data_IF_972352894646
#
_entry.id   IF_972352894646
#
_cell.length_a   1.000
_cell.length_b   1.000
_cell.length_c   1.000
_cell.angle_alpha   90.00
_cell.angle_beta   90.00
_cell.angle_gamma   90.00
#
_symmetry.space_group_name_H-M   'P 1'
#
loop_
_entity.id
_entity.type
_entity.pdbx_description
1 polymer ?
#
# COMPACT_ATOMS: atom_id res chain seq x y z
N UNK A 1 -10.51 -4.14 1.46
CA UNK A 1 -9.30 -4.94 2.12
C UNK A 1 -8.48 -6.09 1.05
N UNK A 2 -7.54 -5.79 1.05
CA UNK A 2 -6.81 -7.00 -0.14
C UNK A 2 -5.48 -7.64 0.52
N UNK A 3 -4.94 -8.63 0.04
CA UNK A 3 -3.44 -9.20 0.79
C UNK A 3 -2.48 -9.66 -0.15
N UNK A 4 -1.69 -9.35 -0.01
CA UNK A 4 -0.40 -9.52 -1.11
C UNK A 4 0.67 -10.28 -0.42
N UNK A 5 1.39 -11.41 -0.90
CA UNK A 5 2.44 -12.22 -0.41
C UNK A 5 3.74 -11.41 -0.71
N UNK A 6 4.83 -10.48 -0.58
CA UNK A 6 6.14 -10.36 -1.00
C UNK A 6 7.06 -10.96 -0.31
N UNK A 7 7.90 -10.70 -0.91
CA UNK A 7 9.66 -10.93 0.00
C UNK A 7 10.57 -9.85 -0.11
N UNK A 8 11.00 -9.61 1.01
CA UNK A 8 12.28 -8.36 0.88
C UNK A 8 13.48 -9.03 2.15
N UNK A 9 14.63 -7.66 2.13
CA UNK A 9 15.31 -7.55 2.83
C UNK A 9 15.49 -6.17 3.71
N UNK A 10 16.08 -6.13 4.70
CA UNK A 10 16.04 -4.38 5.17
C UNK A 10 17.88 -4.69 5.27
N UNK A 11 18.82 -4.38 4.75
CA UNK A 11 20.19 -4.54 4.77
C UNK A 11 20.94 -3.36 5.58
N UNK A 12 20.41 -3.17 6.69
CA UNK A 12 20.40 -2.02 7.85
C UNK A 12 20.83 -2.38 9.27
N UNK A 13 21.96 -3.16 10.01
CA UNK A 13 22.21 -3.69 11.22
C UNK A 13 20.86 -3.08 12.01
N UNK A 14 20.18 -1.83 11.93
CA UNK A 14 18.85 -1.72 13.02
C UNK A 14 18.02 -2.49 12.94
N UNK A 15 17.83 -2.99 11.89
CA UNK A 15 16.81 -4.21 11.61
C UNK A 15 17.18 -5.45 11.99
N UNK A 16 18.03 -5.85 13.06
CA UNK A 16 18.33 -7.31 13.69
C UNK A 16 18.28 -8.36 12.82
N UNK A 17 17.61 -9.86 12.79
CA UNK A 17 17.15 -10.74 12.09
C UNK A 17 16.44 -10.43 10.55
N UNK A 18 16.14 -9.07 10.68
CA UNK A 18 14.91 -8.60 9.66
C UNK A 18 15.71 -8.06 8.54
N UNK A 19 17.13 -8.05 8.45
CA UNK A 19 18.42 -7.82 7.71
C UNK A 19 18.35 -9.06 6.78
N UNK A 20 18.17 -10.25 6.89
CA UNK A 20 18.02 -11.40 6.10
C UNK A 20 16.68 -11.53 4.86
N UNK A 21 17.08 -12.32 3.78
CA UNK A 21 16.22 -11.88 3.35
C UNK A 21 15.03 -12.71 3.79
N UNK A 22 13.21 -12.76 3.97
CA UNK A 22 12.10 -13.13 4.16
C UNK A 22 10.96 -12.88 3.70
N UNK A 23 10.24 -13.43 3.63
CA UNK A 23 8.66 -13.22 3.48
C UNK A 23 7.93 -12.28 4.22
N UNK A 24 7.08 -11.78 4.15
CA UNK A 24 5.81 -11.25 4.35
C UNK A 24 4.99 -11.48 4.02
N UNK A 25 2.95 -11.57 5.02
CA UNK A 25 1.77 -11.18 3.46
C UNK A 25 1.36 -9.69 4.62
N UNK A 26 1.36 -9.47 3.69
CA UNK A 26 0.48 -7.85 4.13
C UNK A 26 -0.88 -7.80 3.99
N UNK A 27 -1.70 -7.54 4.92
CA UNK A 27 -3.24 -6.98 4.59
C UNK A 27 -3.00 -5.92 4.52
N UNK A 28 -3.87 -5.32 3.23
CA UNK A 28 -3.91 -4.45 3.21
C UNK A 28 -4.99 -3.34 2.86
N UNK A 29 -5.15 -2.55 3.97
CA UNK A 29 -6.60 -1.82 3.84
C UNK A 29 -6.67 -0.07 3.36
N UNK A 30 -7.27 -0.48 1.95
CA UNK A 30 -7.23 1.30 1.49
C UNK A 30 -8.80 2.19 1.56
N UNK A 31 -8.39 3.11 2.27
CA UNK A 31 -9.91 3.87 2.89
C UNK A 31 -9.80 4.93 2.33
N UNK A 32 -11.20 5.35 1.44
CA UNK A 32 -11.75 6.78 0.85
C UNK A 32 -12.49 7.12 1.76
N UNK A 33 -12.16 8.57 2.30
CA UNK A 33 -12.86 9.22 3.26
C UNK A 33 -13.19 10.64 2.23
N UNK A 34 -14.39 10.98 2.46
CA UNK A 34 -14.50 12.53 1.86
C UNK A 34 -15.70 13.08 2.85
N UNK A 35 -15.90 14.85 2.93
CA UNK A 35 -16.82 15.15 3.62
C UNK A 35 -18.26 15.49 3.05
N UNK A 36 -18.41 15.44 1.58
CA UNK A 36 -19.43 14.80 0.76
C UNK A 36 -19.70 14.26 0.00
N UNK A 37 -20.91 13.42 -0.20
CA UNK A 37 -20.91 12.08 -1.24
C UNK A 37 -21.11 13.29 -2.59
N UNK A 38 -21.14 12.27 -3.40
CA UNK A 38 -20.95 13.03 -4.50
C UNK A 38 -22.78 12.48 -5.30
N UNK A 39 -23.04 13.46 -6.28
CA UNK A 39 -24.03 13.41 -6.75
C UNK A 39 -25.15 11.74 -6.81
N UNK A 40 -24.06 11.23 -7.05
CA UNK A 40 -24.57 9.49 -6.73
C UNK A 40 -25.02 9.56 -5.30
N UNK A 41 -24.79 10.24 -4.03
CA UNK A 41 -24.64 9.61 -3.22
C UNK A 41 -23.73 8.82 -2.62
N UNK A 42 -22.53 8.54 -2.74
CA UNK A 42 -21.21 7.85 -2.63
C UNK A 42 -20.01 8.69 -2.61
N UNK A 43 -19.21 7.91 -1.77
CA UNK A 43 -17.92 8.45 -1.76
C UNK A 43 -16.70 8.32 -2.85
N UNK A 44 -16.91 7.33 -3.75
CA UNK A 44 -16.10 7.18 -4.66
C UNK A 44 -16.74 5.49 -5.07
N UNK A 45 -16.89 5.16 -6.79
CA UNK A 45 -17.59 4.14 -6.83
C UNK A 45 -16.64 3.24 -6.35
N UNK A 46 -17.32 1.95 -5.92
CA UNK A 46 -16.88 1.11 -5.23
C UNK A 46 -16.10 -0.22 -6.35
N UNK A 47 -16.66 -0.20 -7.38
CA UNK A 47 -15.96 -1.14 -7.90
C UNK A 47 -14.35 -0.38 -8.93
N UNK A 48 -14.54 0.64 -9.22
CA UNK A 48 -13.36 1.92 -9.65
C UNK A 48 -12.13 1.47 -8.28
N UNK A 49 -12.64 1.78 -7.24
CA UNK A 49 -11.86 1.59 -6.14
C UNK A 49 -11.06 0.19 -5.83
N UNK A 50 -11.75 -0.71 -6.07
CA UNK A 50 -11.43 -2.19 -6.17
C UNK A 50 -10.84 -2.65 -6.80
N UNK A 51 -10.67 -1.78 -8.56
CA UNK A 51 -10.04 -2.60 -9.48
C UNK A 51 -8.76 -1.54 -9.50
N UNK A 52 -8.26 -0.60 -8.93
CA UNK A 52 -7.66 0.47 -8.73
C UNK A 52 -6.49 -0.39 -7.58
N UNK A 53 -7.30 -0.46 -6.77
CA UNK A 53 -6.63 -1.51 -5.52
C UNK A 53 -5.62 -2.18 -5.96
N UNK A 54 -6.22 -3.49 -6.82
CA UNK A 54 -5.58 -4.58 -6.92
C UNK A 54 -4.95 -4.39 -8.48
N UNK A 55 -5.09 -3.47 -8.88
CA UNK A 55 -4.24 -2.77 -10.35
C UNK A 55 -2.39 -2.78 -9.31
N UNK A 56 -3.05 -1.45 -8.33
CA UNK A 56 -1.63 -1.85 -7.94
C UNK A 56 -1.06 -2.48 -6.99
N UNK A 57 -1.40 -2.89 -6.50
CA UNK A 57 -0.99 -4.30 -5.54
C UNK A 57 -0.58 -5.15 -6.76
N UNK A 58 -1.65 -5.93 -7.82
CA UNK A 58 -0.83 -6.89 -8.61
C UNK A 58 0.70 -6.60 -9.08
N UNK A 59 1.35 -5.27 -8.68
CA UNK A 59 2.93 -5.25 -9.36
C UNK A 59 3.58 -5.62 -8.09
N UNK A 60 3.04 -5.55 -7.36
CA UNK A 60 3.96 -5.84 -5.86
C UNK A 60 3.64 -7.61 -5.39
N UNK A 61 2.95 -8.46 -5.60
CA UNK A 61 2.36 -9.42 -5.00
C UNK A 61 3.03 -10.74 -6.02
N UNK A 62 3.50 -11.55 -4.79
CA UNK A 62 4.79 -12.72 -5.34
C UNK A 62 5.87 -12.10 -6.21
N UNK A 63 6.26 -10.61 -5.14
CA UNK A 63 7.30 -10.07 -5.87
C UNK A 63 8.30 -10.32 -4.97
N UNK A 64 9.99 -10.45 -5.50
CA UNK A 64 10.79 -10.25 -4.26
C UNK A 64 11.10 -9.10 -4.61
N UNK A 65 10.77 -7.63 -4.02
CA UNK A 65 10.72 -6.10 -3.60
C UNK A 65 12.42 -5.85 -3.87
N UNK A 66 13.32 -6.54 -3.65
CA UNK A 66 14.57 -6.15 -3.75
C UNK A 66 15.53 -6.37 -5.18
N UNK A 67 13.97 -7.08 -5.97
CA UNK A 67 14.23 -7.04 -7.04
C UNK A 67 14.15 -6.35 -8.30
N UNK A 68 12.85 -5.32 -7.92
CA UNK A 68 12.43 -4.29 -8.38
C UNK A 68 13.20 -3.18 -8.57
N UNK A 69 12.97 -2.29 -9.78
CA UNK A 69 14.02 -1.44 -9.82
C UNK A 69 13.87 0.02 -9.14
N UNK A 70 12.39 -0.17 -8.94
CA UNK A 70 11.66 1.46 -8.36
C UNK A 70 12.43 1.18 -6.83
N UNK A 71 12.66 0.14 -6.17
CA UNK A 71 13.01 0.21 -5.02
C UNK A 71 14.65 0.34 -4.38
N UNK A 72 15.16 -0.32 -5.68
CA UNK A 72 17.20 -0.31 -5.66
C UNK A 72 17.73 0.72 -4.52
N UNK A 73 18.17 0.11 -3.45
CA UNK A 73 18.79 1.48 -2.60
C UNK A 73 17.63 1.72 -1.36
N UNK A 74 17.02 1.11 -1.28
CA UNK A 74 15.97 1.61 -0.77
C UNK A 74 15.25 0.31 0.54
N UNK A 75 14.86 1.07 1.41
CA UNK A 75 14.58 0.23 2.66
C UNK A 75 13.12 -0.07 2.51
N UNK A 76 12.73 -0.92 2.15
CA UNK A 76 11.24 -1.60 1.80
C UNK A 76 10.37 -2.12 3.31
N UNK A 77 10.72 -0.86 4.22
CA UNK A 77 9.81 -1.12 5.33
C UNK A 77 8.21 -0.90 4.93
N UNK A 78 7.47 -1.52 6.26
CA UNK A 78 5.84 -1.38 6.27
C UNK A 78 5.66 -0.21 5.86
N UNK A 79 6.21 0.94 6.82
CA UNK A 79 5.85 2.19 6.57
C UNK A 79 6.26 2.97 5.14
N UNK A 80 7.40 2.22 4.46
CA UNK A 80 7.38 2.84 3.29
C UNK A 80 6.89 2.36 2.15
N UNK A 81 6.35 1.15 2.33
CA UNK A 81 5.60 0.36 1.51
C UNK A 81 4.17 1.12 1.48
N UNK A 82 3.27 1.14 2.58
CA UNK A 82 2.43 1.90 2.92
C UNK A 82 2.33 3.36 2.25
N UNK A 83 3.03 4.15 2.10
CA UNK A 83 3.53 5.54 1.47
C UNK A 83 3.08 4.78 -0.33
N UNK A 84 3.99 4.33 -0.59
CA UNK A 84 4.51 3.55 -2.03
C UNK A 84 3.41 3.48 -2.68
N UNK A 85 2.39 2.57 -1.67
CA UNK A 85 0.69 2.28 -2.53
C UNK A 85 -0.09 3.54 -2.18
N UNK A 86 -0.18 4.22 -1.39
CA UNK A 86 -0.68 5.47 -1.22
C UNK A 86 -0.74 6.33 -2.68
N UNK A 87 0.55 6.48 -2.43
CA UNK A 87 1.49 7.14 -3.82
C UNK A 87 0.67 6.66 -5.37
N UNK A 88 0.84 5.55 -5.72
CA UNK A 88 0.62 5.14 -6.99
C UNK A 88 -0.85 4.93 -6.88
N UNK A 89 -2.06 4.91 -5.87
CA UNK A 89 -3.59 5.15 -5.86
C UNK A 89 -3.80 6.17 -5.84
N UNK A 90 -2.86 7.42 -5.21
CA UNK A 90 -3.44 9.08 -5.26
C UNK A 90 -3.39 9.09 -6.50
N UNK A 91 -2.37 8.94 -7.75
CA UNK A 91 -2.11 8.99 -8.93
C UNK A 91 -3.44 8.43 -10.08
N UNK A 92 -3.75 7.44 -9.49
CA UNK A 92 -4.46 6.54 -10.44
C UNK A 92 -6.19 7.37 -10.32
N UNK A 93 -6.31 7.87 -8.98
CA UNK A 93 -7.84 8.03 -8.71
C UNK A 93 -8.06 10.01 -8.59
N UNK A 94 -6.55 10.83 -9.06
CA UNK A 94 -6.98 12.14 -8.72
C UNK A 94 -8.01 12.51 -10.11
N UNK A 95 -8.34 12.30 -10.90
CA UNK A 95 -8.85 12.81 -12.46
C UNK A 95 -10.56 12.68 -11.53
N UNK A 96 -10.93 11.68 -10.70
CA UNK A 96 -12.20 11.73 -10.03
C UNK A 96 -12.63 11.72 -8.15
N UNK A 97 -11.74 11.11 -8.07
CA UNK A 97 -11.42 11.88 -6.37
C UNK A 97 -10.45 12.62 -5.61
N UNK A 98 -10.75 13.39 -4.86
CA UNK A 98 -10.81 14.21 -4.08
C UNK A 98 -10.52 14.67 -2.39
N UNK A 99 -10.95 13.63 -2.17
CA UNK A 99 -10.61 13.53 -0.77
C UNK A 99 -9.72 12.43 -0.17
N UNK A 100 -9.85 11.79 1.11
CA UNK A 100 -8.63 11.62 1.99
C UNK A 100 -9.02 10.32 1.51
N UNK A 101 -7.30 9.61 1.40
CA UNK A 101 -7.20 8.30 0.95
C UNK A 101 -6.18 7.56 2.15
N UNK A 102 -6.25 6.78 2.89
CA UNK A 102 -5.79 6.03 4.51
C UNK A 102 -5.19 4.21 3.55
N UNK A 103 -4.07 4.37 3.84
CA UNK A 103 -3.83 3.18 3.28
C UNK A 103 -2.84 2.30 4.50
N UNK A 104 -3.39 1.37 5.05
CA UNK A 104 -2.69 0.70 6.34
C UNK A 104 -2.27 -0.45 5.63
N UNK A 105 -1.13 -1.04 6.00
CA UNK A 105 -0.59 -2.43 6.14
C UNK A 105 0.07 -3.22 7.31
N UNK A 106 -1.34 -4.34 7.51
CA UNK A 106 -0.94 -5.02 8.61
C UNK A 106 0.49 -6.18 8.12
N UNK A 107 1.50 -6.57 8.99
CA UNK A 107 2.78 -6.87 8.44
C UNK A 107 2.52 -8.23 9.60
N UNK A 108 1.72 -7.72 10.61
CA UNK A 108 1.42 -9.22 11.10
C UNK A 108 0.05 -8.73 12.05
N UNK A 109 -0.62 -9.78 12.46
CA UNK A 109 -2.10 -9.65 13.06
C UNK A 109 -1.80 -8.38 14.43
N UNK A 110 -0.61 -8.25 15.02
CA UNK A 110 -0.49 -6.96 16.03
C UNK A 110 -0.04 -6.25 15.65
N UNK A 111 0.66 -5.85 14.58
CA UNK A 111 1.63 -4.83 14.28
C UNK A 111 1.50 -3.94 12.34
N UNK A 112 1.01 -3.32 12.53
CA UNK A 112 0.33 -2.23 11.16
C UNK A 112 1.64 -1.38 11.07
N UNK A 113 1.33 -0.15 10.16
CA UNK A 113 1.53 0.87 9.70
C UNK A 113 0.36 1.47 8.55
N UNK A 114 0.30 3.16 8.80
CA UNK A 114 -0.45 3.51 7.68
C UNK A 114 0.04 4.68 7.41
N UNK A 115 0.05 5.40 6.38
CA UNK A 115 0.14 6.46 4.89
C UNK A 115 -1.37 7.08 5.23
N UNK A 116 -1.64 8.64 5.05
CA UNK A 116 -2.67 8.77 4.54
C UNK A 116 -2.68 10.80 4.53
N UNK A 117 -3.07 10.91 3.10
CA UNK A 117 -3.23 12.46 2.55
C UNK A 117 -4.44 12.48 2.22
N UNK A 118 -4.77 13.43 1.58
CA UNK A 118 -5.73 14.33 0.61
C UNK A 118 -5.20 14.62 -1.24
#
# INVERSE_FOLDING_TARGET
RNSIMIAHSLPNPFFGPAQHMHGATYVVDVTFSSENLDPHNVVIDIGKAKDITSDVLSHLNYKNLDELPQFKNKLTTTEFMAKYIYDKIKVQVATFFEGKISVCLGETHDAWASYSGN
#
